data_IF_569163808262
#
_entry.id   IF_569163808262
#
_cell.length_a   1.000
_cell.length_b   1.000
_cell.length_c   1.000
_cell.angle_alpha   90.00
_cell.angle_beta   90.00
_cell.angle_gamma   90.00
#
_symmetry.space_group_name_H-M   'P 1'
#
loop_
_entity.id
_entity.type
_entity.pdbx_description
1 polymer ?
#
# COMPACT_ATOMS: atom_id res chain seq x y z
N UNK A 1 8.23 -0.02 1.30
CA UNK A 1 9.10 -0.83 0.80
C UNK A 1 9.69 -2.38 1.13
N UNK A 2 9.51 -2.76 0.49
CA UNK A 2 9.36 -4.49 0.97
C UNK A 2 10.66 -4.68 1.68
N UNK A 3 10.69 -5.13 2.37
CA UNK A 3 12.10 -5.45 3.16
C UNK A 3 12.95 -6.72 2.76
N UNK A 4 12.39 -7.64 2.18
CA UNK A 4 12.70 -9.08 1.50
C UNK A 4 13.13 -8.82 0.27
N UNK A 5 12.84 -7.83 -0.41
CA UNK A 5 13.07 -7.09 -2.11
C UNK A 5 12.89 -5.97 -2.22
N UNK A 6 14.13 -5.22 -1.55
CA UNK A 6 13.96 -3.47 -2.24
C UNK A 6 13.54 -3.34 -3.71
N UNK A 7 13.16 -4.00 -4.34
CA UNK A 7 13.37 -4.31 -5.84
C UNK A 7 11.67 -3.00 -5.67
N UNK A 8 11.08 -3.64 -4.91
CA UNK A 8 9.94 -3.42 -4.74
C UNK A 8 9.62 -2.27 -3.67
N UNK A 9 8.83 -1.08 -4.12
CA UNK A 9 7.73 -0.55 -2.94
C UNK A 9 6.99 0.21 -3.42
N UNK A 10 6.17 0.76 -2.11
CA UNK A 10 4.99 0.43 -2.07
C UNK A 10 4.71 2.50 -1.48
N UNK A 11 4.01 3.03 -2.64
CA UNK A 11 3.35 4.38 -2.37
C UNK A 11 2.22 4.32 -2.12
N UNK A 12 1.71 6.11 -1.49
CA UNK A 12 0.60 6.12 -1.07
C UNK A 12 0.50 7.91 -1.82
N UNK A 13 -0.32 7.62 -3.18
CA UNK A 13 0.01 8.55 -4.39
C UNK A 13 -1.21 9.18 -4.38
N UNK A 14 -1.14 10.94 -4.19
CA UNK A 14 -2.18 11.23 -4.50
C UNK A 14 -2.51 11.33 -6.08
N UNK A 15 -3.98 10.69 -6.27
CA UNK A 15 -4.82 10.56 -7.57
C UNK A 15 -6.20 11.14 -7.64
N UNK A 16 -6.41 12.14 -8.22
CA UNK A 16 -8.01 13.46 -7.71
C UNK A 16 -8.58 13.55 -6.72
N UNK A 17 -7.55 14.43 -5.70
CA UNK A 17 -7.47 14.47 -4.24
C UNK A 17 -8.10 12.94 -3.38
N UNK A 18 -7.29 11.87 -4.02
CA UNK A 18 -7.25 10.92 -2.61
C UNK A 18 -6.18 10.23 -3.24
N UNK A 19 -5.23 9.70 -1.74
CA UNK A 19 -4.62 8.56 -2.11
C UNK A 19 -4.81 7.35 -1.84
N UNK A 20 -4.30 6.91 -3.16
CA UNK A 20 -4.25 5.38 -3.28
C UNK A 20 -2.77 4.98 -3.60
N UNK A 21 -3.17 3.77 -3.05
CA UNK A 21 -1.75 2.71 -2.98
C UNK A 21 -1.69 2.10 -4.74
N UNK A 22 0.20 2.39 -4.59
CA UNK A 22 0.69 1.57 -5.92
C UNK A 22 1.55 0.75 -5.40
N UNK A 23 1.85 -0.19 -6.30
CA UNK A 23 3.38 -1.22 -6.02
C UNK A 23 4.15 -0.41 -7.36
N UNK A 24 5.28 -0.35 -7.15
CA UNK A 24 6.29 -0.33 -8.15
C UNK A 24 7.14 -1.11 -8.02
N UNK A 25 8.13 -1.38 -8.98
CA UNK A 25 9.18 -2.27 -9.28
C UNK A 25 10.24 -1.24 -9.89
N UNK A 26 11.34 -1.65 -9.78
CA UNK A 26 12.29 -1.57 -10.16
C UNK A 26 13.65 -2.93 -11.04
N UNK A 27 13.61 -2.79 -12.10
CA UNK A 27 15.21 -3.69 -12.94
C UNK A 27 15.96 -2.93 -12.17
N UNK A 28 16.66 -2.31 -11.97
CA UNK A 28 17.93 -1.56 -12.16
C UNK A 28 17.96 -0.65 -10.98
N UNK A 29 18.08 -0.82 -10.06
CA UNK A 29 18.43 -0.30 -8.39
C UNK A 29 17.67 0.98 -8.19
N UNK A 30 16.91 1.58 -9.29
CA UNK A 30 15.38 2.49 -8.83
C UNK A 30 16.11 3.72 -10.41
N UNK A 31 16.45 3.33 -11.30
CA UNK A 31 16.65 4.32 -12.33
C UNK A 31 15.27 4.45 -13.38
N UNK A 32 14.87 2.98 -13.33
CA UNK A 32 13.62 2.77 -14.11
C UNK A 32 12.72 2.21 -13.27
N UNK A 33 11.17 2.34 -13.40
CA UNK A 33 9.98 1.86 -12.58
C UNK A 33 8.77 1.48 -13.15
N UNK A 34 8.67 0.85 -13.41
CA UNK A 34 6.79 0.01 -13.36
C UNK A 34 6.05 0.48 -12.21
N UNK A 35 4.65 0.72 -12.65
CA UNK A 35 4.05 0.97 -11.28
C UNK A 35 2.92 -0.28 -11.44
N UNK A 36 1.81 -0.62 -10.86
CA UNK A 36 0.46 -1.27 -10.51
C UNK A 36 -0.67 -0.77 -9.84
N UNK A 37 -1.46 -0.30 -9.90
CA UNK A 37 -2.49 0.12 -8.94
C UNK A 37 -3.12 -0.80 -7.72
N UNK A 38 -2.94 -0.57 -6.83
CA UNK A 38 -3.60 -1.85 -5.59
C UNK A 38 -4.35 -1.19 -5.50
N UNK A 39 -4.77 -0.15 -5.18
CA UNK A 39 -6.29 0.98 -4.82
C UNK A 39 -6.41 1.42 -6.21
N UNK A 40 -7.95 1.95 -6.40
CA UNK A 40 -8.07 2.93 -7.56
C UNK A 40 -9.81 3.69 -7.36
N UNK A 41 -9.79 4.58 -7.45
CA UNK A 41 -11.58 4.84 -7.19
C UNK A 41 -11.79 4.78 -5.99
N UNK A 42 -10.95 4.99 -4.98
CA UNK A 42 -11.40 4.77 -3.20
C UNK A 42 -12.23 6.13 -2.70
N UNK A 43 -12.88 5.81 -2.25
CA UNK A 43 -14.07 7.35 -1.80
C UNK A 43 -13.08 7.60 -0.95
N UNK A 44 -12.95 7.12 0.26
CA UNK A 44 -11.71 7.93 1.32
C UNK A 44 -9.50 7.42 0.95
N UNK A 45 -8.80 7.98 1.83
CA UNK A 45 -7.66 7.83 0.99
C UNK A 45 -6.83 6.36 2.04
N UNK A 46 -6.01 6.10 0.84
CA UNK A 46 -5.01 4.74 1.59
C UNK A 46 -3.64 5.66 1.46
N UNK A 47 -3.50 4.90 3.15
CA UNK A 47 -2.15 6.39 3.44
C UNK A 47 -1.35 4.72 4.37
N UNK A 48 0.20 5.01 4.34
CA UNK A 48 1.20 3.98 5.15
C UNK A 48 1.12 3.29 4.86
N UNK A 49 1.12 2.65 3.08
CA UNK A 49 1.59 0.83 3.27
C UNK A 49 2.81 0.82 4.35
N UNK A 50 2.75 -0.17 4.45
CA UNK A 50 3.64 -1.07 5.26
C UNK A 50 3.87 -2.85 4.54
N UNK A 51 4.64 -3.18 4.85
CA UNK A 51 5.03 -4.66 4.20
C UNK A 51 5.43 -5.60 5.33
N UNK A 52 4.37 -6.46 5.80
CA UNK A 52 4.98 -7.31 7.07
C UNK A 52 6.67 -7.93 6.40
N UNK A 53 7.29 -7.79 7.68
CA UNK A 53 8.75 -8.51 7.37
C UNK A 53 8.27 -9.96 7.52
N UNK A 54 9.37 -11.00 6.89
CA UNK A 54 9.15 -12.32 6.08
C UNK A 54 7.89 -13.13 6.24
N UNK A 55 7.20 -11.96 5.04
CA UNK A 55 5.74 -12.41 4.48
C UNK A 55 6.43 -13.21 3.24
N UNK A 56 5.36 -14.57 3.90
CA UNK A 56 5.42 -15.91 2.90
C UNK A 56 4.35 -15.61 1.67
N UNK A 57 4.78 -16.54 0.39
CA UNK A 57 3.64 -16.25 -0.58
C UNK A 57 1.99 -17.02 -0.13
N UNK A 58 1.32 -16.94 -0.57
CA UNK A 58 0.48 -16.62 0.16
C UNK A 58 -0.08 -16.12 1.91
N UNK A 59 0.68 -15.25 1.73
CA UNK A 59 -0.02 -14.59 3.33
C UNK A 59 -0.20 -12.97 3.35
N UNK A 60 -0.85 -12.94 3.81
CA UNK A 60 -1.32 -11.01 3.81
C UNK A 60 0.44 -10.73 3.73
N UNK A 61 0.57 -9.66 3.16
CA UNK A 61 1.56 -9.26 2.97
C UNK A 61 1.75 -7.65 2.82
N UNK A 62 0.82 -6.96 2.71
CA UNK A 62 0.68 -5.58 2.93
C UNK A 62 -0.47 -4.99 3.63
N UNK A 63 0.05 -3.96 4.05
CA UNK A 63 -1.39 -3.65 4.93
C UNK A 63 -0.95 -1.90 5.00
N UNK A 64 -2.51 -1.31 4.93
CA UNK A 64 -2.45 0.23 5.35
C UNK A 64 -3.62 0.75 5.68
N UNK A 65 -3.27 1.65 6.05
CA UNK A 65 -4.41 2.84 6.64
C UNK A 65 -5.26 3.55 5.38
N UNK A 66 -6.76 2.66 5.42
CA UNK A 66 -7.98 3.52 5.09
C UNK A 66 -8.97 4.21 5.54
N UNK A 67 -9.17 5.27 4.92
CA UNK A 67 -9.63 6.56 6.20
C UNK A 67 -9.81 7.77 6.00
N UNK A 68 -10.04 8.33 6.95
CA UNK A 68 -10.04 9.85 6.92
C UNK A 68 -8.22 10.41 7.70
N UNK A 69 -7.26 10.75 6.95
CA UNK A 69 -6.35 10.72 7.79
C UNK A 69 -5.46 12.52 7.28
N UNK A 70 -6.06 13.38 8.51
CA UNK A 70 -5.41 14.54 7.98
C UNK A 70 -4.23 14.74 9.49
N UNK A 71 -4.06 14.09 10.38
CA UNK A 71 -2.84 14.20 11.27
C UNK A 71 -2.90 12.90 12.35
N UNK A 72 -1.38 12.57 12.48
CA UNK A 72 -1.07 11.23 13.00
C UNK A 72 -2.11 11.26 14.66
N UNK A 73 -2.70 12.50 15.00
CA UNK A 73 -3.45 12.80 16.36
C UNK A 73 -5.01 12.52 15.70
N UNK A 74 -5.26 13.10 14.49
CA UNK A 74 -6.92 13.37 14.19
C UNK A 74 -6.79 12.44 12.87
N UNK A 75 -6.82 11.17 13.22
CA UNK A 75 -7.65 10.18 12.17
C UNK A 75 -8.74 9.25 12.48
N UNK A 76 -9.61 9.37 11.48
CA UNK A 76 -10.44 7.71 11.48
C UNK A 76 -9.83 7.03 10.34
N UNK A 77 -9.75 6.19 10.72
CA UNK A 77 -8.96 5.07 9.47
C UNK A 77 -9.01 3.43 10.27
N UNK A 78 -9.22 2.57 9.20
CA UNK A 78 -9.18 1.15 9.69
C UNK A 78 -8.36 0.86 9.08
N UNK A 79 -7.38 -0.64 9.56
CA UNK A 79 -6.53 -0.99 8.88
C UNK A 79 -6.85 -2.35 7.81
N UNK A 80 -6.38 -2.12 6.58
CA UNK A 80 -6.81 -3.09 5.04
C UNK A 80 -5.48 -3.40 4.99
N UNK A 81 -5.85 -4.94 4.34
CA UNK A 81 -4.86 -5.89 3.71
C UNK A 81 -5.44 -6.26 1.92
N UNK A 82 -4.11 -6.52 1.29
CA UNK A 82 -4.21 -6.98 0.03
C UNK A 82 -4.87 -8.40 -0.18
N UNK A 83 -5.37 -9.28 1.10
CA UNK A 83 -6.19 -10.35 0.96
C UNK A 83 -7.40 -9.87 1.28
N UNK A 84 -8.07 -11.44 0.28
CA UNK A 84 -9.46 -11.04 0.17
C UNK A 84 -9.70 -11.32 2.22
N UNK A 85 -10.41 -11.45 2.75
CA UNK A 85 -11.09 -11.87 3.99
C UNK A 85 -11.66 -13.17 3.92
N UNK A 86 -10.89 -14.30 4.39
CA UNK A 86 -11.78 -15.32 4.16
C UNK A 86 -12.74 -15.59 4.95
N UNK A 87 -13.86 -15.46 4.32
CA UNK A 87 -15.38 -15.52 4.91
C UNK A 87 -15.08 -16.70 6.27
N UNK A 88 -16.01 -16.54 7.06
CA UNK A 88 -15.86 -17.18 8.21
C UNK A 88 -17.24 -18.45 7.79
#
# INVERSE_FOLDING_TARGET
>A
LDHSNPSVVYLSREVNGVFEIEKWTTPDGGAAWTSQNITAGSQKNNVRPVVSRSHKPGRPALFWMHGDYIYYTRYHTAIKTNLPIADK
#
